data_IF_704862548490
#
_entry.id   IF_704862548490
#
_cell.length_a   1.000
_cell.length_b   1.000
_cell.length_c   1.000
_cell.angle_alpha   90.00
_cell.angle_beta   90.00
_cell.angle_gamma   90.00
#
_symmetry.space_group_name_H-M   'P 1'
#
loop_
_entity.id
_entity.type
_entity.pdbx_description
1 polymer ?
#
# COMPACT_ATOMS: atom_id res chain seq x y z
N UNK A 1 -2.31 -64.62 -41.19
CA UNK A 1 -3.31 -64.83 -42.86
C UNK A 1 -4.69 -64.46 -42.70
N UNK A 2 -5.91 -63.65 -43.44
CA UNK A 2 -5.31 -62.98 -43.90
C UNK A 2 -6.13 -62.01 -44.15
N UNK A 3 -5.80 -60.73 -45.06
CA UNK A 3 -6.02 -59.60 -45.77
C UNK A 3 -7.99 -59.01 -45.59
N UNK A 4 -8.07 -57.94 -45.25
CA UNK A 4 -8.20 -57.15 -45.98
C UNK A 4 -9.08 -56.83 -47.20
N UNK A 5 -10.41 -55.71 -47.53
CA UNK A 5 -10.40 -54.92 -48.57
C UNK A 5 -11.85 -54.15 -48.39
N UNK A 6 -12.19 -53.44 -48.15
CA UNK A 6 -12.25 -52.14 -49.49
C UNK A 6 -14.06 -52.17 -49.62
N UNK A 7 -14.87 -50.89 -49.86
CA UNK A 7 -14.68 -49.55 -50.45
C UNK A 7 -16.49 -48.42 -50.24
N UNK A 8 -15.85 -47.39 -50.01
CA UNK A 8 -16.87 -46.10 -50.89
C UNK A 8 -18.25 -46.33 -50.86
N UNK A 9 -19.33 -45.52 -50.25
CA UNK A 9 -20.41 -44.57 -50.47
C UNK A 9 -21.07 -43.53 -49.86
N UNK A 10 -20.85 -42.54 -49.09
CA UNK A 10 -21.46 -41.22 -49.13
C UNK A 10 -22.61 -41.19 -49.33
N UNK A 11 -23.62 -40.48 -48.71
CA UNK A 11 -24.47 -39.15 -48.27
C UNK A 11 -24.24 -38.37 -47.49
N UNK A 12 -24.23 -37.12 -47.70
CA UNK A 12 -24.66 -35.92 -46.87
C UNK A 12 -25.85 -35.11 -46.71
N UNK A 13 -25.83 -34.12 -45.53
CA UNK A 13 -27.03 -33.56 -45.30
C UNK A 13 -28.29 -33.89 -43.91
N UNK A 14 -28.11 -33.23 -43.26
CA UNK A 14 -28.71 -31.75 -42.91
C UNK A 14 -28.14 -31.96 -41.30
N UNK A 15 -27.97 -31.00 -40.70
CA UNK A 15 -27.48 -29.93 -39.95
C UNK A 15 -28.18 -30.18 -37.89
N UNK A 16 -27.12 -29.95 -37.20
CA UNK A 16 -27.64 -28.87 -36.11
C UNK A 16 -27.33 -30.21 -34.55
N UNK A 17 -26.26 -30.33 -34.16
CA UNK A 17 -25.66 -29.15 -33.20
C UNK A 17 -26.32 -28.88 -31.98
N UNK A 18 -26.05 -28.83 -30.72
CA UNK A 18 -25.40 -28.82 -29.97
C UNK A 18 -25.52 -28.65 -28.24
N UNK A 19 -25.58 -29.84 -27.64
CA UNK A 19 -25.72 -29.42 -26.18
C UNK A 19 -24.79 -28.91 -25.33
N UNK A 20 -25.31 -27.90 -24.71
CA UNK A 20 -24.33 -26.84 -23.77
C UNK A 20 -25.35 -26.77 -22.51
N UNK A 21 -24.90 -27.05 -21.12
CA UNK A 21 -24.79 -26.49 -20.12
C UNK A 21 -23.96 -25.67 -19.36
N UNK A 22 -24.72 -24.73 -18.94
CA UNK A 22 -23.70 -23.43 -18.06
C UNK A 22 -22.82 -23.60 -17.05
N UNK A 23 -21.30 -23.53 -17.59
CA UNK A 23 -20.48 -23.30 -16.65
C UNK A 23 -20.41 -21.51 -16.46
N UNK A 24 -20.44 -20.84 -15.59
CA UNK A 24 -20.63 -19.48 -15.33
C UNK A 24 -19.49 -19.53 -14.40
N UNK A 25 -17.96 -19.47 -15.38
CA UNK A 25 -16.90 -19.04 -14.79
C UNK A 25 -16.95 -17.35 -14.04
N UNK A 26 -16.83 -16.92 -13.34
CA UNK A 26 -16.95 -15.52 -12.57
C UNK A 26 -15.42 -15.34 -13.39
N UNK A 27 -15.22 -15.11 -14.48
CA UNK A 27 -13.29 -14.48 -15.02
C UNK A 27 -13.28 -12.78 -14.31
N UNK A 28 -12.82 -12.89 -13.35
CA UNK A 28 -12.19 -11.82 -12.86
C UNK A 28 -11.18 -11.33 -13.91
N UNK A 29 -11.25 -10.00 -14.59
CA UNK A 29 -10.02 -9.55 -15.53
C UNK A 29 -9.14 -9.48 -15.12
N UNK A 30 -8.07 -10.13 -15.41
CA UNK A 30 -6.63 -10.75 -14.61
C UNK A 30 -5.87 -9.55 -15.95
N UNK A 31 -6.14 -7.96 -15.84
CA UNK A 31 -5.28 -6.94 -16.37
C UNK A 31 -4.03 -7.17 -15.58
N UNK A 32 -3.13 -8.51 -16.25
CA UNK A 32 -1.72 -8.74 -15.47
C UNK A 32 -1.19 -7.81 -16.38
N UNK A 33 -0.38 -6.87 -16.36
CA UNK A 33 0.50 -5.93 -17.75
C UNK A 33 1.47 -6.88 -17.36
N UNK A 34 2.13 -7.44 -19.23
CA UNK A 34 3.07 -8.39 -19.18
C UNK A 34 4.16 -7.41 -19.17
N UNK A 35 4.56 -6.54 -18.51
CA UNK A 35 5.98 -5.82 -18.39
C UNK A 35 6.32 -5.81 -16.80
N UNK A 36 5.57 -6.57 -15.69
CA UNK A 36 5.93 -6.94 -14.53
C UNK A 36 7.13 -7.61 -14.48
N UNK A 37 7.06 -8.57 -15.46
CA UNK A 37 7.98 -10.10 -15.08
C UNK A 37 9.48 -9.75 -14.97
N UNK A 38 9.92 -8.27 -15.68
CA UNK A 38 11.50 -8.14 -16.38
C UNK A 38 11.76 -6.92 -16.37
N UNK A 39 11.36 -5.99 -14.86
CA UNK A 39 12.07 -4.88 -14.46
C UNK A 39 13.04 -5.15 -13.68
N UNK A 40 13.87 -5.14 -14.07
CA UNK A 40 15.24 -4.75 -13.35
C UNK A 40 15.10 -3.43 -12.23
N UNK A 41 14.53 -3.41 -11.11
CA UNK A 41 14.70 -2.64 -10.21
C UNK A 41 15.05 -1.10 -9.79
N UNK A 42 15.29 -0.50 -11.28
CA UNK A 42 15.65 1.16 -10.85
C UNK A 42 14.98 1.77 -12.49
N UNK A 43 14.43 1.32 -13.26
CA UNK A 43 13.93 2.46 -14.51
C UNK A 43 12.65 2.48 -14.58
N UNK A 44 11.57 2.72 -13.81
CA UNK A 44 10.42 3.65 -13.73
C UNK A 44 9.74 3.41 -12.41
N UNK A 45 9.90 4.24 -11.61
CA UNK A 45 8.55 4.25 -10.56
C UNK A 45 7.88 5.55 -11.17
N UNK A 46 6.50 5.37 -10.63
CA UNK A 46 5.73 6.38 -11.91
C UNK A 46 5.65 7.57 -10.63
N UNK A 47 6.05 8.81 -11.48
CA UNK A 47 5.19 10.00 -10.68
C UNK A 47 4.19 10.29 -10.47
N UNK A 48 3.07 9.58 -11.60
CA UNK A 48 1.61 10.18 -11.21
C UNK A 48 1.52 9.53 -10.04
N UNK A 49 0.32 9.69 -9.12
CA UNK A 49 -0.05 9.20 -8.22
C UNK A 49 -1.57 8.35 -8.28
N UNK A 50 -1.85 8.15 -9.20
CA UNK A 50 -2.87 6.92 -9.31
C UNK A 50 -1.75 5.62 -10.44
N UNK A 51 -1.11 6.43 -10.76
CA UNK A 51 -0.28 5.40 -12.02
C UNK A 51 0.79 4.65 -10.60
N UNK A 52 1.40 5.18 -9.54
CA UNK A 52 1.87 4.57 -8.42
C UNK A 52 1.46 3.81 -7.42
N UNK A 53 0.18 4.22 -7.14
CA UNK A 53 -0.62 3.35 -6.30
C UNK A 53 -1.18 2.25 -7.18
N UNK A 54 -1.49 2.07 -8.64
CA UNK A 54 -1.77 1.12 -9.14
C UNK A 54 -0.27 0.31 -8.91
N UNK A 55 1.00 0.74 -9.27
CA UNK A 55 2.09 0.07 -9.45
C UNK A 55 2.69 -0.96 -8.22
N UNK A 56 2.40 0.10 -7.29
CA UNK A 56 2.88 -0.41 -5.86
C UNK A 56 1.63 -1.70 -5.42
N UNK A 57 0.32 -1.44 -5.71
CA UNK A 57 -0.70 -3.00 -5.42
C UNK A 57 -0.82 -3.76 -5.94
N UNK A 58 0.03 -3.70 -7.63
CA UNK A 58 0.32 -4.75 -8.23
C UNK A 58 1.63 -5.59 -7.91
N UNK A 59 2.78 -4.88 -7.43
CA UNK A 59 3.89 -5.11 -6.65
C UNK A 59 3.74 -6.11 -5.45
N UNK A 60 2.29 -5.66 -4.83
CA UNK A 60 2.26 -6.38 -3.35
C UNK A 60 1.54 -7.46 -3.78
N UNK A 61 0.60 -7.94 -5.05
CA UNK A 61 0.33 -9.07 -5.68
C UNK A 61 0.98 -10.12 -6.00
N UNK A 62 2.29 -9.41 -6.89
CA UNK A 62 3.13 -10.26 -7.12
C UNK A 62 4.31 -10.85 -5.96
N UNK A 63 4.42 -9.80 -4.86
CA UNK A 63 5.59 -10.33 -3.74
C UNK A 63 5.23 -12.03 -3.29
N UNK A 64 4.12 -11.92 -3.14
CA UNK A 64 3.51 -13.31 -2.71
C UNK A 64 3.88 -14.74 -2.90
N UNK A 65 4.33 -14.61 -4.19
CA UNK A 65 5.21 -15.33 -5.21
C UNK A 65 6.70 -15.34 -5.42
N UNK A 66 6.87 -13.56 -5.53
CA UNK A 66 8.29 -13.50 -5.79
C UNK A 66 8.59 -12.62 -4.66
N UNK A 67 9.88 -13.22 -4.09
CA UNK A 67 9.70 -12.72 -2.62
C UNK A 67 11.66 -12.02 -2.70
N UNK A 68 12.24 -12.38 -4.30
CA UNK A 68 13.49 -11.56 -3.84
C UNK A 68 14.10 -10.48 -3.43
N UNK A 69 13.39 -9.42 -3.79
CA UNK A 69 13.24 -8.09 -3.61
C UNK A 69 12.77 -7.63 -1.91
N UNK A 70 13.08 -6.71 -1.03
CA UNK A 70 12.24 -7.17 -0.11
C UNK A 70 11.12 -5.65 -0.25
N UNK A 71 10.05 -5.78 0.68
CA UNK A 71 8.58 -4.93 1.15
C UNK A 71 8.87 -4.90 1.86
N UNK A 72 7.93 -3.17 2.08
CA UNK A 72 7.91 -2.49 3.31
C UNK A 72 6.42 -2.31 2.78
N UNK A 73 5.58 -2.42 4.37
CA UNK A 73 3.88 -2.24 3.78
C UNK A 73 3.79 -1.16 5.01
N UNK A 74 3.46 -0.19 4.68
CA UNK A 74 3.05 1.16 5.27
C UNK A 74 1.90 1.37 5.56
N UNK A 75 1.29 1.51 6.77
CA UNK A 75 0.24 0.87 7.28
C UNK A 75 -0.21 2.49 8.21
N UNK A 76 -1.55 3.15 7.48
CA UNK A 76 -2.29 3.74 9.22
C UNK A 76 -2.98 2.90 10.10
N UNK A 77 -3.70 3.92 10.95
CA UNK A 77 -4.36 3.20 12.24
C UNK A 77 -5.57 2.47 11.20
N UNK A 78 -6.25 1.67 12.15
CA UNK A 78 -7.52 0.80 11.75
C UNK A 78 -8.71 2.51 11.66
N UNK A 79 -8.81 3.59 12.13
CA UNK A 79 -9.35 4.23 12.36
C UNK A 79 -9.79 4.71 10.73
N UNK A 80 -8.18 4.43 9.75
CA UNK A 80 -8.64 4.65 8.32
C UNK A 80 -9.47 5.77 7.96
N UNK A 81 -8.84 7.34 8.61
CA UNK A 81 -9.34 8.46 8.55
C UNK A 81 -7.92 9.19 7.33
N UNK A 82 -8.18 10.50 7.38
CA UNK A 82 -7.50 10.78 6.12
C UNK A 82 -5.84 10.88 6.54
N UNK A 83 -5.53 11.24 7.76
CA UNK A 83 -3.97 11.35 8.33
C UNK A 83 -3.26 9.93 7.95
N UNK A 84 -3.71 8.94 8.17
CA UNK A 84 -3.47 7.78 8.33
C UNK A 84 -3.51 6.88 6.86
N UNK A 85 -4.35 7.60 6.20
CA UNK A 85 -4.20 7.35 4.42
C UNK A 85 -3.59 8.02 3.67
N UNK A 86 -3.32 9.11 4.02
CA UNK A 86 -2.69 10.27 3.60
C UNK A 86 -0.89 10.33 3.64
N UNK A 87 -1.07 9.65 4.79
CA UNK A 87 0.38 9.66 5.22
C UNK A 87 1.19 8.19 5.01
N UNK A 88 0.25 7.49 4.72
CA UNK A 88 0.62 6.22 4.02
C UNK A 88 1.10 6.36 3.04
N UNK A 89 0.08 6.86 1.94
CA UNK A 89 0.28 7.34 0.70
C UNK A 89 1.43 8.14 0.31
N UNK A 90 1.33 9.11 0.91
CA UNK A 90 2.60 9.84 0.90
C UNK A 90 3.99 9.13 0.90
N UNK A 91 4.11 8.75 2.32
CA UNK A 91 5.07 8.26 3.11
C UNK A 91 6.09 7.40 1.79
N UNK A 92 5.11 6.37 1.45
CA UNK A 92 5.67 5.33 0.44
C UNK A 92 6.19 5.89 -0.70
N UNK A 93 5.30 7.04 -0.81
CA UNK A 93 5.58 7.90 -2.41
C UNK A 93 6.97 8.44 -2.50
N UNK A 94 7.43 9.21 -1.30
CA UNK A 94 8.81 9.34 -1.02
C UNK A 94 9.69 8.78 -0.74
N UNK A 95 9.65 8.10 -0.24
CA UNK A 95 10.71 6.61 0.48
C UNK A 95 10.87 5.91 -0.99
N UNK A 96 9.79 5.77 -1.92
CA UNK A 96 10.54 5.13 -3.47
C UNK A 96 11.17 6.06 -4.06
N UNK A 97 10.76 7.08 -4.29
CA UNK A 97 11.18 8.18 -4.86
C UNK A 97 12.64 8.90 -5.02
N UNK A 98 12.96 8.29 -3.22
CA UNK A 98 13.96 8.87 -2.72
C UNK A 98 14.50 8.09 -1.62
N UNK A 99 14.68 7.04 -2.19
CA UNK A 99 15.41 5.53 -1.59
C UNK A 99 16.87 5.72 -0.93
N UNK A 100 17.79 6.38 -1.75
CA UNK A 100 18.60 6.72 -1.48
C UNK A 100 19.21 6.62 -0.02
N UNK A 101 18.17 8.36 -0.03
CA UNK A 101 18.18 9.41 1.30
C UNK A 101 17.91 8.04 2.41
N UNK A 102 16.91 7.04 1.94
CA UNK A 102 16.56 6.71 3.41
C UNK A 102 17.51 5.26 3.82
N UNK A 103 17.84 5.07 2.77
CA UNK A 103 19.07 3.67 3.46
C UNK A 103 20.31 4.25 3.61
N UNK A 104 20.67 5.64 3.24
CA UNK A 104 21.53 6.17 3.82
C UNK A 104 21.38 6.41 5.05
N UNK A 105 20.80 7.73 5.19
CA UNK A 105 20.20 8.21 6.85
C UNK A 105 19.74 7.66 7.94
N UNK A 106 19.07 6.62 7.59
CA UNK A 106 18.38 5.49 8.38
C UNK A 106 18.66 4.12 8.24
N UNK A 107 19.90 3.67 7.53
CA UNK A 107 20.28 2.26 7.56
C UNK A 107 18.75 0.95 7.12
N UNK A 108 18.14 1.97 6.22
CA UNK A 108 17.33 1.07 5.75
C UNK A 108 17.54 0.26 4.81
N UNK A 109 16.90 -1.43 4.60
CA UNK A 109 17.62 -1.90 3.70
C UNK A 109 16.88 -1.43 2.37
N UNK A 110 17.09 -1.85 1.09
CA UNK A 110 16.74 -1.12 -0.21
C UNK A 110 15.40 -2.43 -0.42
N UNK A 111 14.33 -1.57 -0.62
CA UNK A 111 12.84 -1.77 -0.39
C UNK A 111 11.78 -1.27 -1.37
N UNK A 112 10.47 -1.71 -2.00
CA UNK A 112 9.24 -1.45 -2.29
C UNK A 112 8.82 -0.73 -0.98
N UNK A 113 8.07 0.31 -0.96
CA UNK A 113 7.47 0.51 0.00
C UNK A 113 5.45 0.66 -0.57
N UNK A 114 5.11 -0.27 0.14
CA UNK A 114 3.64 -0.12 -0.53
C UNK A 114 3.00 0.29 0.40
N UNK A 115 1.28 1.82 0.28
CA UNK A 115 0.73 1.83 1.01
C UNK A 115 -0.23 0.71 1.27
N UNK A 116 -0.69 0.62 2.61
CA UNK A 116 -1.95 0.28 2.63
C UNK A 116 -2.84 0.70 3.46
N UNK A 117 -4.16 0.73 2.95
CA UNK A 117 -5.31 1.19 3.50
C UNK A 117 -5.78 0.47 4.19
N UNK A 118 -6.09 0.23 5.44
CA UNK A 118 -6.17 0.29 6.72
C UNK A 118 -8.04 -0.22 6.27
N UNK A 119 -8.72 0.85 5.79
CA UNK A 119 -10.02 1.11 5.29
C UNK A 119 -10.57 -0.11 4.69
N UNK A 120 -11.48 -1.13 4.55
CA UNK A 120 -11.47 -2.07 3.90
C UNK A 120 -12.51 -1.89 2.29
N UNK A 121 -12.27 -2.01 1.29
CA UNK A 121 -12.69 -1.64 0.00
C UNK A 121 -14.24 -1.21 -0.24
N UNK A 122 -15.10 -2.12 0.36
CA UNK A 122 -15.95 -2.04 0.27
C UNK A 122 -16.66 -0.82 1.04
N UNK A 123 -16.10 -0.59 1.71
CA UNK A 123 -16.10 0.48 3.15
C UNK A 123 -15.14 1.86 2.64
N UNK A 124 -14.73 2.00 1.98
CA UNK A 124 -14.23 3.59 1.07
C UNK A 124 -15.63 4.53 1.49
N UNK A 125 -16.52 4.11 0.58
CA UNK A 125 -18.02 4.67 0.36
C UNK A 125 -18.78 5.55 1.96
N UNK A 126 -18.27 4.75 2.84
CA UNK A 126 -18.38 5.94 4.33
C UNK A 126 -17.64 7.14 4.81
N UNK A 127 -15.87 6.68 4.40
CA UNK A 127 -15.26 7.55 4.05
C UNK A 127 -15.55 9.00 3.45
N UNK A 128 -16.20 9.91 3.46
CA UNK A 128 -16.57 10.60 2.41
C UNK A 128 -15.49 11.65 1.80
N UNK A 129 -14.88 12.13 3.31
CA UNK A 129 -13.68 12.60 3.28
C UNK A 129 -12.36 12.36 2.59
N UNK A 130 -12.15 11.64 2.75
CA UNK A 130 -11.20 10.75 2.03
C UNK A 130 -11.47 10.40 0.50
N UNK A 131 -12.89 10.09 0.27
CA UNK A 131 -12.83 10.36 -1.25
C UNK A 131 -13.13 11.29 -2.38
N UNK A 132 -13.37 12.65 -1.31
CA UNK A 132 -13.31 13.46 -1.89
C UNK A 132 -11.78 14.21 -2.40
N UNK A 133 -10.79 13.89 -1.25
CA UNK A 133 -9.90 14.27 -1.41
C UNK A 133 -8.97 13.38 -2.72
N UNK A 134 -9.35 12.21 -2.75
CA UNK A 134 -8.86 11.31 -3.46
C UNK A 134 -8.96 11.73 -5.15
N UNK A 135 -10.05 12.47 -5.34
CA UNK A 135 -10.75 12.74 -6.46
C UNK A 135 -9.79 14.08 -6.38
N UNK A 136 -9.99 14.99 -5.95
CA UNK A 136 -8.78 16.41 -6.07
C UNK A 136 -7.59 16.04 -6.73
N UNK A 137 -6.87 14.87 -5.83
CA UNK A 137 -5.66 14.58 -6.03
C UNK A 137 -5.21 13.76 -7.21
N UNK A 138 -6.73 12.91 -8.02
CA UNK A 138 -6.43 12.39 -9.38
C UNK A 138 -6.18 10.83 -8.63
N UNK A 139 -6.53 10.56 -7.25
CA UNK A 139 -6.62 9.12 -7.02
C UNK A 139 -7.44 8.21 -7.02
N UNK A 140 -7.91 7.42 -8.35
CA UNK A 140 -8.77 6.31 -8.34
C UNK A 140 -9.00 5.23 -7.02
N UNK A 141 -10.30 5.17 -6.54
CA UNK A 141 -9.83 3.64 -5.34
C UNK A 141 -9.45 2.32 -5.83
N UNK A 142 -9.60 2.46 -6.91
CA UNK A 142 -9.07 0.88 -7.93
C UNK A 142 -7.37 0.63 -7.70
N UNK A 143 -6.96 1.62 -7.71
CA UNK A 143 -5.59 1.97 -7.09
C UNK A 143 -5.10 1.94 -6.20
N UNK A 144 -5.96 1.99 -5.07
CA UNK A 144 -5.18 1.82 -3.67
C UNK A 144 -5.44 0.28 -3.27
N UNK A 145 -4.36 -0.36 -2.59
CA UNK A 145 -4.09 -1.41 -2.20
C UNK A 145 -5.24 -1.34 -0.15
N UNK A 146 -6.19 -1.96 -0.45
CA UNK A 146 -6.96 -2.10 0.78
C UNK A 146 -6.65 -3.24 1.75
N UNK A 147 -6.94 -3.69 3.04
CA UNK A 147 -6.30 -4.28 4.24
C UNK A 147 -6.94 -5.45 3.16
N UNK A 148 -8.02 -5.62 2.71
CA UNK A 148 -9.49 -6.55 2.22
C UNK A 148 -8.98 -7.49 1.07
N UNK A 149 -7.80 -6.69 0.46
CA UNK A 149 -7.10 -7.16 -0.89
C UNK A 149 -5.88 -8.33 -0.46
N UNK A 150 -4.91 -8.21 1.06
CA UNK A 150 -4.25 -9.07 1.30
C UNK A 150 -4.56 -10.45 2.18
N UNK A 151 -5.68 -10.83 2.33
CA UNK A 151 -6.35 -12.18 2.41
C UNK A 151 -6.18 -12.27 3.72
N UNK A 152 -5.95 -13.03 4.72
CA UNK A 152 -5.07 -14.02 5.72
C UNK A 152 -4.54 -12.58 6.11
N UNK A 153 -4.31 -11.83 7.14
CA UNK A 153 -3.44 -10.90 7.51
C UNK A 153 -2.52 -12.14 8.99
N UNK A 154 -2.93 -12.73 9.35
CA UNK A 154 -2.48 -14.15 9.91
C UNK A 154 -1.29 -14.88 9.60
N UNK A 155 -1.02 -14.78 7.85
CA UNK A 155 -0.38 -15.74 7.50
C UNK A 155 0.97 -15.33 7.81
N UNK A 156 1.86 -16.12 7.28
CA UNK A 156 3.17 -15.94 7.35
C UNK A 156 3.92 -14.95 5.93
N UNK A 157 3.08 -14.85 5.22
CA UNK A 157 3.03 -13.65 3.89
C UNK A 157 3.55 -12.60 4.19
N UNK A 158 3.16 -11.90 5.87
CA UNK A 158 3.73 -10.76 5.95
C UNK A 158 4.44 -10.80 6.93
N UNK A 159 5.46 -11.87 6.66
CA UNK A 159 6.89 -11.91 7.91
C UNK A 159 8.04 -11.95 7.52
N UNK A 160 9.02 -11.49 8.09
CA UNK A 160 10.70 -11.29 7.85
C UNK A 160 10.77 -11.94 7.05
N UNK A 161 10.26 -13.26 7.22
CA UNK A 161 10.72 -14.75 6.44
C UNK A 161 10.08 -14.64 5.20
N UNK A 162 9.16 -13.73 4.96
CA UNK A 162 8.59 -13.86 3.50
C UNK A 162 9.29 -12.66 2.83
N UNK A 163 10.58 -12.02 3.41
CA UNK A 163 11.10 -10.83 2.87
C UNK A 163 10.34 -9.42 3.14
N UNK A 164 9.42 -9.46 3.99
CA UNK A 164 8.15 -8.57 4.12
C UNK A 164 8.81 -7.47 5.60
N UNK A 165 8.97 -6.19 5.68
CA UNK A 165 8.75 -5.53 7.08
C UNK A 165 7.64 -4.77 6.77
N UNK A 166 7.17 -3.86 7.97
CA UNK A 166 5.87 -3.14 8.07
C UNK A 166 6.61 -1.74 8.28
N UNK A 167 5.72 -1.31 8.16
CA UNK A 167 6.03 0.47 8.86
C UNK A 167 4.52 1.20 9.32
N UNK A 168 4.31 1.70 10.26
CA UNK A 168 3.28 2.68 10.86
C UNK A 168 3.37 3.66 10.51
N UNK A 169 2.43 4.31 10.34
CA UNK A 169 2.00 5.57 10.48
C UNK A 169 0.97 5.88 11.14
N UNK A 170 1.03 7.35 11.83
CA UNK A 170 -0.32 7.56 12.66
C UNK A 170 -0.50 6.55 13.95
N UNK A 171 0.05 5.75 14.11
CA UNK A 171 0.45 5.33 15.02
C UNK A 171 1.55 4.43 15.69
N UNK A 172 1.92 3.73 16.87
CA UNK A 172 3.47 4.13 17.32
C UNK A 172 3.48 2.40 17.67
N UNK A 173 2.57 1.51 17.43
CA UNK A 173 2.06 0.29 17.94
C UNK A 173 1.25 -0.99 16.96
N UNK A 174 1.93 -1.62 16.71
CA UNK A 174 1.12 -2.78 16.02
C UNK A 174 -0.11 -3.52 16.20
N UNK A 175 -1.19 -3.20 15.78
CA UNK A 175 -2.71 -3.39 16.57
C UNK A 175 -3.18 -4.95 16.27
N UNK A 176 -3.75 -6.05 17.24
CA UNK A 176 -3.47 -7.41 17.22
C UNK A 176 -3.91 -7.91 15.93
N UNK A 177 -4.69 -7.48 15.04
CA UNK A 177 -4.91 -7.97 13.77
C UNK A 177 -3.60 -8.34 12.54
N UNK A 178 -2.34 -7.25 13.21
CA UNK A 178 -1.55 -7.66 12.59
C UNK A 178 -0.23 -8.15 13.59
N UNK A 179 -0.51 -8.89 14.22
CA UNK A 179 0.18 -9.85 15.10
C UNK A 179 0.29 -10.82 15.10
N UNK A 180 1.51 -11.14 14.30
CA UNK A 180 1.84 -12.74 13.84
C UNK A 180 1.55 -13.55 14.92
N UNK A 181 0.66 -14.95 14.07
CA UNK A 181 0.72 -16.04 15.18
C UNK A 181 1.62 -16.84 14.89
N UNK A 182 2.30 -17.84 15.65
CA UNK A 182 3.11 -18.93 15.48
C UNK A 182 4.42 -18.54 14.70
N UNK A 183 5.09 -19.92 14.94
CA UNK A 183 6.75 -20.13 14.43
C UNK A 183 6.79 -19.34 13.31
N UNK A 184 7.96 -18.64 12.68
CA UNK A 184 8.21 -18.05 11.74
C UNK A 184 6.64 -16.48 11.18
N UNK A 185 6.25 -16.60 11.58
CA UNK A 185 4.94 -15.26 11.69
C UNK A 185 5.56 -13.84 12.39
N UNK A 186 6.86 -14.06 12.86
CA UNK A 186 7.48 -12.90 13.62
C UNK A 186 7.10 -11.52 12.54
N UNK A 187 6.46 -10.10 12.80
CA UNK A 187 6.51 -9.18 12.42
C UNK A 187 7.74 -8.32 12.70
N UNK A 188 8.21 -7.90 11.43
CA UNK A 188 9.06 -6.61 12.01
C UNK A 188 8.79 -5.78 10.95
N UNK A 189 8.84 -4.32 12.52
CA UNK A 189 8.71 -2.74 11.70
C UNK A 189 10.01 -2.33 11.82
N UNK A 190 10.07 -1.25 10.86
CA UNK A 190 11.06 -1.03 10.15
C UNK A 190 11.20 0.82 10.25
N UNK A 191 9.28 1.14 10.31
CA UNK A 191 9.49 2.49 10.51
C UNK A 191 8.26 2.77 10.71
N UNK A 192 8.72 4.28 11.51
CA UNK A 192 7.30 4.51 12.84
C UNK A 192 7.28 6.13 12.39
N UNK A 193 6.42 6.88 12.19
CA UNK A 193 6.37 8.48 11.75
C UNK A 193 4.72 8.46 12.39
N UNK A 194 4.54 8.92 13.08
CA UNK A 194 3.49 9.30 14.63
C UNK A 194 3.75 10.41 15.10
N UNK A 195 2.42 10.89 15.59
CA UNK A 195 2.60 11.64 16.60
C UNK A 195 1.16 11.69 17.83
N UNK A 196 0.77 10.19 18.28
CA UNK A 196 0.28 10.07 19.24
C UNK A 196 1.52 9.98 20.81
N UNK A 197 1.06 9.57 21.69
CA UNK A 197 2.11 9.39 22.86
C UNK A 197 3.04 8.15 22.31
N UNK A 198 4.16 8.06 22.69
CA UNK A 198 5.24 7.28 22.59
C UNK A 198 4.64 6.23 23.62
N UNK A 199 4.62 4.70 23.03
CA UNK A 199 4.34 3.68 23.92
C UNK A 199 5.50 2.57 24.22
N UNK A 200 6.61 2.73 23.62
CA UNK A 200 8.00 2.33 23.43
C UNK A 200 7.66 1.07 22.63
N UNK A 201 6.87 0.55 22.28
CA UNK A 201 6.94 -0.42 21.13
C UNK A 201 7.69 -0.16 20.01
N UNK A 202 8.28 -0.96 19.49
CA UNK A 202 9.51 -0.82 18.00
C UNK A 202 10.42 -0.30 18.28
N UNK A 203 11.07 -0.03 19.26
CA UNK A 203 12.17 0.88 19.68
C UNK A 203 13.49 0.47 19.01
N UNK A 204 13.84 -0.48 18.18
CA UNK A 204 14.44 -0.92 17.29
C UNK A 204 13.90 -0.59 15.53
N UNK A 205 13.00 0.01 15.59
CA UNK A 205 12.56 0.54 13.98
C UNK A 205 13.74 1.74 13.74
N UNK A 206 14.21 1.28 12.38
CA UNK A 206 15.24 1.95 11.91
C UNK A 206 14.75 3.38 11.65
N UNK A 207 13.75 3.69 10.82
CA UNK A 207 13.05 5.05 10.84
C UNK A 207 12.22 5.64 11.97
N UNK A 208 12.30 5.78 12.78
CA UNK A 208 11.25 6.19 14.27
C UNK A 208 11.45 7.44 14.20
N UNK A 209 10.45 8.12 14.08
CA UNK A 209 9.93 9.50 14.16
C UNK A 209 8.44 9.92 14.89
N UNK A 210 8.92 10.20 15.95
CA UNK A 210 7.54 10.19 16.81
C UNK A 210 7.37 11.54 17.53
N UNK A 211 6.55 12.57 17.25
CA UNK A 211 6.68 13.71 18.08
C UNK A 211 4.97 13.45 19.34
N UNK A 212 5.44 13.06 19.98
CA UNK A 212 4.47 12.73 21.12
C UNK A 212 3.85 14.40 21.55
N UNK A 213 2.83 14.33 21.59
CA UNK A 213 1.57 15.31 22.44
C UNK A 213 2.70 15.84 23.56
N UNK A 214 2.62 14.84 24.33
CA UNK A 214 3.90 15.20 25.74
C UNK A 214 4.88 16.38 25.64
N UNK A 215 5.72 15.99 24.85
CA UNK A 215 7.27 16.97 24.39
C UNK A 215 6.91 18.13 23.31
N UNK A 216 6.37 17.18 22.29
CA UNK A 216 6.69 18.12 20.95
C UNK A 216 4.94 18.10 19.92
N UNK A 217 4.14 18.66 20.63
CA UNK A 217 3.03 18.14 19.87
C UNK A 217 2.71 18.84 18.66
N UNK A 218 2.21 17.81 17.38
CA UNK A 218 2.23 18.26 15.90
C UNK A 218 0.40 17.86 15.93
N UNK A 219 -0.33 18.50 14.94
CA UNK A 219 -1.80 18.33 15.11
C UNK A 219 -2.22 17.28 13.90
N UNK A 220 -1.25 16.44 13.28
CA UNK A 220 -1.27 15.57 12.18
C UNK A 220 -0.10 14.56 11.50
N UNK A 221 -0.26 13.68 11.52
CA UNK A 221 0.83 13.40 11.31
C UNK A 221 1.65 13.16 10.11
N UNK A 222 0.38 14.00 9.01
CA UNK A 222 0.82 14.08 7.94
C UNK A 222 2.31 15.37 7.59
N UNK A 223 2.10 15.64 9.14
CA UNK A 223 2.87 17.12 9.39
C UNK A 223 4.41 16.57 9.09
N UNK A 224 4.20 15.61 9.57
CA UNK A 224 5.77 15.22 10.05
C UNK A 224 6.23 14.25 8.63
N UNK A 225 5.46 13.56 7.78
CA UNK A 225 5.57 12.57 6.33
C UNK A 225 5.92 14.17 5.68
N UNK A 226 5.01 15.54 5.62
CA UNK A 226 5.95 16.45 4.93
C UNK A 226 7.29 17.00 5.17
N UNK A 227 7.68 16.84 6.69
CA UNK A 227 8.79 16.74 6.90
C UNK A 227 9.70 16.07 6.09
N UNK A 228 9.92 14.81 6.43
CA UNK A 228 10.29 13.77 5.93
C UNK A 228 10.66 14.33 4.10
N UNK A 229 9.38 14.44 3.42
CA UNK A 229 9.24 14.78 2.22
C UNK A 229 10.48 15.96 1.96
N UNK A 230 10.28 17.13 2.62
CA UNK A 230 11.18 18.43 2.58
C UNK A 230 12.79 17.87 2.51
N UNK A 231 12.98 16.83 3.92
CA UNK A 231 14.36 17.07 4.39
C UNK A 231 14.99 15.85 2.74
N UNK A 232 14.12 14.66 2.63
CA UNK A 232 14.75 13.83 1.70
C UNK A 232 14.51 14.68 0.08
N UNK A 233 14.67 15.56 0.17
CA UNK A 233 14.68 16.67 -1.18
C UNK A 233 15.03 18.13 -0.71
N UNK A 234 16.66 18.19 -0.62
CA UNK A 234 17.33 19.65 -0.51
C UNK A 234 17.12 20.21 -1.90
N UNK A 235 16.32 21.45 -1.59
CA UNK A 235 15.94 22.38 -2.84
C UNK A 235 14.87 21.87 -3.96
N UNK A 236 14.56 20.77 -3.44
CA UNK A 236 13.18 20.17 -4.91
C UNK A 236 12.20 20.79 -4.16
N UNK A 237 11.04 20.33 -5.00
CA UNK A 237 9.49 20.41 -4.78
C UNK A 237 9.20 19.05 -4.55
N UNK A 238 8.26 18.85 -3.70
CA UNK A 238 7.39 17.87 -3.56
C UNK A 238 5.95 18.31 -4.58
N UNK A 239 5.94 17.04 -5.44
CA UNK A 239 4.84 16.91 -6.17
C UNK A 239 3.50 17.27 -5.89
N UNK A 240 2.97 18.88 -6.02
CA UNK A 240 1.79 19.47 -6.10
C UNK A 240 0.48 18.72 -5.63
N UNK A 241 0.12 17.43 -5.83
CA UNK A 241 -0.66 16.60 -5.62
C UNK A 241 -0.31 15.86 -4.22
N UNK A 242 1.00 15.43 -4.31
CA UNK A 242 1.14 14.74 -2.68
C UNK A 242 1.09 15.65 -1.89
N UNK A 243 1.58 17.16 -1.61
CA UNK A 243 1.11 18.41 -1.45
C UNK A 243 0.14 18.53 -0.85
N UNK A 244 -0.74 18.37 -2.00
CA UNK A 244 -2.21 18.50 -1.38
C UNK A 244 -3.34 17.38 -0.90
N UNK A 245 -2.55 16.31 -0.80
CA UNK A 245 -3.20 15.55 -0.27
C UNK A 245 -2.28 15.61 1.69
N UNK A 246 -1.34 15.51 1.64
CA UNK A 246 -0.60 15.69 3.15
C UNK A 246 -1.59 17.01 3.47
N UNK A 247 -1.77 18.57 2.83
CA UNK A 247 -2.06 19.52 3.42
C UNK A 247 -3.50 19.31 3.91
N UNK A 248 -4.40 18.81 2.65
CA UNK A 248 -5.68 17.87 3.65
C UNK A 248 -5.78 17.41 4.53
N UNK A 249 -5.21 16.21 5.03
CA UNK A 249 -5.10 15.72 6.32
C UNK A 249 -4.48 17.07 7.09
N UNK A 250 -3.62 17.61 7.25
CA UNK A 250 -3.00 18.48 8.04
C UNK A 250 -4.59 19.60 8.39
N UNK A 251 -5.61 19.92 7.40
CA UNK A 251 -6.44 21.34 7.55
C UNK A 251 -7.49 20.38 8.77
N UNK A 252 -8.00 19.35 8.30
CA UNK A 252 -9.04 18.48 8.71
C UNK A 252 -8.43 18.03 10.18
N UNK A 253 -7.42 17.57 10.64
CA UNK A 253 -7.35 17.59 11.90
C UNK A 253 -7.21 18.41 12.51
N UNK A 254 -6.34 19.66 12.24
CA UNK A 254 -6.21 20.75 12.79
C UNK A 254 -7.02 21.68 12.78
N UNK A 255 -8.45 21.73 12.23
CA UNK A 255 -9.79 22.36 11.43
C UNK A 255 -9.39 23.60 11.43
N UNK A 256 -8.58 23.34 9.85
CA UNK A 256 -7.57 24.56 9.75
C UNK A 256 -6.66 25.56 10.41
N UNK A 257 -6.42 24.97 10.04
CA UNK A 257 -4.52 25.47 11.32
C UNK A 257 -5.63 26.36 12.88
N UNK A 258 -6.62 25.69 13.10
CA UNK A 258 -6.89 26.61 14.20
C UNK A 258 -5.80 26.02 15.88
N UNK A 259 -5.61 27.29 16.54
CA UNK A 259 -5.06 26.74 17.89
C UNK A 259 -6.42 25.20 18.73
N UNK A 260 -5.57 24.77 19.29
CA UNK A 260 -6.57 23.56 20.26
C UNK A 260 -6.97 25.20 21.39
N UNK A 261 -8.58 24.18 20.99
CA UNK A 261 -9.84 25.12 22.11
C UNK A 261 -9.18 25.06 23.74
N UNK A 262 -8.20 23.89 24.19
CA UNK A 262 -7.45 23.48 25.19
C UNK A 262 -6.72 23.73 25.30
N UNK A 263 -5.67 24.85 24.47
CA UNK A 263 -4.60 25.14 24.81
C UNK A 263 -4.60 26.39 25.82
N UNK A 264 -4.51 26.22 26.96
CA UNK A 264 -4.28 26.92 28.12
C UNK A 264 -2.88 28.03 27.53
N UNK A 265 -3.84 29.33 27.60
CA UNK A 265 -2.35 30.80 27.52
C UNK A 265 -1.32 30.60 28.15
#
# INVERSE_FOLDING_TARGET
>A
MLRQHKLVQLVCCVLGLLAWPLFVLYRRPTFVYPHILNMTSEDYIPSELNEYLSWTKAYAFTHVNHKEQHMTILMGNEAGDLDSAASAIALSYVMNHRQSYFTTKYSLPPSVYVPLIQTPRSQLRYRQENLLVYRSVGISVDSLLCVDDLGDLTSTAFSAASNVSLGLVDHPSLRPAWKGSGIGNARHVEVIVDHHEDDGAHEDAKLRFISSPSREPVGSASSLVAKLAMESRPNGIIPSKLADLLLSAVILDTRNVRGSPYARE
#
